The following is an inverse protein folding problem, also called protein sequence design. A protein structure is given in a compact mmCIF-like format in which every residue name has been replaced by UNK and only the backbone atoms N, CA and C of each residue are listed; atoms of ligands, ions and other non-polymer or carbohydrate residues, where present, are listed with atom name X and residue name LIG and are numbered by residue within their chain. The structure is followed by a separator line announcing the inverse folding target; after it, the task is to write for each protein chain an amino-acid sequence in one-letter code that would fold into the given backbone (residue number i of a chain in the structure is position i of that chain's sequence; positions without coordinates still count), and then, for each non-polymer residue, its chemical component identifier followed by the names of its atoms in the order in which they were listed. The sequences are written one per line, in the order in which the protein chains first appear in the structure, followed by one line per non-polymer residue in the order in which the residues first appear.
data_IF_196128478445
#
_entry.id   IF_196128478445
#
_cell.length_a   1.000
_cell.length_b   1.000
_cell.length_c   1.000
_cell.angle_alpha   90.00
_cell.angle_beta   90.00
_cell.angle_gamma   90.00
#
_symmetry.space_group_name_H-M   'P 1'
#
loop_
_entity.id
_entity.type
_entity.pdbx_description
1 polymer ?
#
# COMPACT_ATOMS: atom_id res chain seq x y z
N UNK A 1 3.27 16.02 -20.64
CA UNK A 1 1.82 15.65 -20.84
C UNK A 1 1.41 16.58 -19.15
N UNK A 2 0.55 17.31 -19.44
CA UNK A 2 0.16 18.45 -18.26
C UNK A 2 -0.92 17.66 -17.68
N UNK A 3 -0.88 17.22 -16.02
CA UNK A 3 -1.72 16.70 -14.92
C UNK A 3 -2.80 17.40 -15.17
N UNK A 4 -4.22 16.73 -15.12
CA UNK A 4 -5.67 17.07 -15.00
C UNK A 4 -5.94 16.18 -13.98
N UNK A 5 -5.43 15.58 -13.53
CA UNK A 5 -5.95 15.40 -11.74
C UNK A 5 -6.90 16.13 -11.64
N UNK A 6 -8.34 15.57 -11.58
CA UNK A 6 -9.69 15.75 -11.02
C UNK A 6 -9.53 16.91 -9.99
N UNK A 7 -9.86 17.65 -9.88
CA UNK A 7 -9.31 18.99 -8.51
C UNK A 7 -10.15 18.25 -7.41
N UNK A 8 -11.15 17.13 -7.36
CA UNK A 8 -11.68 16.49 -6.28
C UNK A 8 -10.50 16.02 -5.25
N UNK A 9 -11.01 16.53 -4.12
CA UNK A 9 -10.85 16.16 -2.58
C UNK A 9 -11.81 14.86 -2.10
N UNK A 10 -10.89 13.69 -1.55
CA UNK A 10 -11.35 12.86 -1.25
C UNK A 10 -11.86 12.81 0.23
N UNK A 11 -13.40 12.87 0.24
CA UNK A 11 -14.02 12.80 1.84
C UNK A 11 -13.94 11.74 3.14
N UNK A 12 -14.06 12.66 4.05
CA UNK A 12 -13.77 11.56 4.97
C UNK A 12 -14.96 9.77 5.23
N UNK A 13 -16.07 10.58 5.10
CA UNK A 13 -17.25 9.44 4.42
C UNK A 13 -17.08 8.72 3.55
N UNK A 14 -15.89 8.97 2.08
CA UNK A 14 -16.16 7.88 1.47
C UNK A 14 -14.43 6.85 1.85
N UNK A 15 -13.97 7.11 2.69
CA UNK A 15 -12.76 5.80 3.19
C UNK A 15 -13.43 4.64 2.99
N UNK A 16 -14.76 4.35 3.97
CA UNK A 16 -15.10 2.48 3.43
C UNK A 16 -15.51 2.26 2.44
N UNK A 17 -15.87 3.10 1.51
CA UNK A 17 -16.01 2.99 0.10
C UNK A 17 -14.73 2.82 -1.08
N UNK A 18 -13.62 3.58 -0.79
CA UNK A 18 -12.09 3.74 -1.17
C UNK A 18 -11.55 2.19 -1.04
N UNK A 19 -12.05 1.97 0.67
CA UNK A 19 -11.07 0.60 0.51
C UNK A 19 -11.54 -0.52 0.15
N UNK A 20 -13.31 -0.51 -0.18
CA UNK A 20 -13.59 -1.90 -0.75
C UNK A 20 -13.43 -1.71 -2.27
N UNK A 21 -13.07 -0.74 -2.62
CA UNK A 21 -12.77 -0.61 -4.49
C UNK A 21 -11.44 -0.95 -4.76
N UNK A 22 -10.64 -0.65 -3.39
CA UNK A 22 -9.03 -1.33 -3.91
C UNK A 22 -8.90 -3.07 -3.40
N UNK A 23 -10.33 -3.42 -2.70
CA UNK A 23 -10.01 -4.65 -2.12
C UNK A 23 -10.76 -5.85 -3.64
N UNK A 24 -11.53 -4.96 -4.05
CA UNK A 24 -12.50 -5.34 -5.15
C UNK A 24 -11.56 -5.46 -6.32
N UNK A 25 -10.62 -4.55 -6.49
CA UNK A 25 -9.87 -4.46 -7.31
C UNK A 25 -8.67 -5.50 -7.43
N UNK A 26 -8.36 -6.38 -6.19
CA UNK A 26 -7.52 -7.50 -5.98
C UNK A 26 -6.27 -6.84 -5.37
N UNK A 27 -6.59 -5.44 -5.12
CA UNK A 27 -5.11 -5.08 -4.42
C UNK A 27 -5.09 -5.06 -2.89
N UNK A 28 -4.43 -5.36 -1.90
CA UNK A 28 -4.11 -5.38 -0.57
C UNK A 28 -4.42 -3.82 -0.57
N UNK A 29 -4.78 -3.62 0.97
CA UNK A 29 -4.44 -2.49 1.43
C UNK A 29 -3.87 -2.76 3.46
N UNK A 30 -3.44 -1.54 3.59
CA UNK A 30 -2.52 -1.74 4.90
C UNK A 30 -2.22 -0.77 5.39
N UNK A 31 -2.46 -1.06 6.80
CA UNK A 31 -1.97 0.71 7.58
C UNK A 31 -0.89 0.59 8.07
N UNK A 32 0.17 1.25 8.04
CA UNK A 32 1.64 1.01 8.44
C UNK A 32 1.58 1.73 9.74
N UNK A 33 1.60 1.93 10.80
CA UNK A 33 1.96 2.45 12.03
C UNK A 33 0.87 3.58 12.34
N UNK A 34 0.51 4.76 12.89
CA UNK A 34 -0.66 5.74 12.76
C UNK A 34 -0.70 6.43 11.52
N UNK A 35 0.43 6.80 10.82
CA UNK A 35 -0.15 7.81 9.93
C UNK A 35 0.47 7.43 8.59
N UNK A 36 0.65 6.48 8.47
CA UNK A 36 0.98 5.49 6.85
C UNK A 36 -0.38 4.72 6.41
N UNK A 37 -0.72 4.67 5.08
CA UNK A 37 -1.13 3.58 4.61
C UNK A 37 -0.48 2.72 3.26
N UNK A 38 -0.42 1.77 2.85
CA UNK A 38 -0.07 0.86 1.73
C UNK A 38 -1.30 0.52 0.91
N UNK A 39 -0.95 0.62 -0.83
CA UNK A 39 -2.09 0.03 -1.88
C UNK A 39 -0.97 -0.55 -1.96
N UNK A 40 -0.86 -2.00 -2.61
CA UNK A 40 0.13 -2.74 -2.78
C UNK A 40 0.10 -4.39 -2.66
N UNK A 41 0.27 -5.52 -3.30
CA UNK A 41 0.31 -6.68 -2.97
C UNK A 41 1.92 -6.87 -3.52
N UNK A 42 2.77 -6.93 -2.48
CA UNK A 42 3.93 -6.76 -2.65
C UNK A 42 4.72 -8.04 -3.79
N UNK A 43 4.08 -9.19 -3.65
CA UNK A 43 3.41 -10.27 -4.54
C UNK A 43 3.17 -10.65 -5.79
N UNK A 44 2.72 -9.49 -5.73
CA UNK A 44 2.23 -9.20 -7.87
C UNK A 44 3.62 -9.68 -8.49
N UNK A 45 3.47 -10.64 -9.72
CA UNK A 45 3.99 -10.28 -10.86
C UNK A 45 4.08 -8.94 -11.62
N UNK A 46 4.69 -9.10 -12.75
CA UNK A 46 4.93 -8.21 -13.39
C UNK A 46 3.50 -8.03 -14.43
N UNK A 47 2.87 -9.30 -14.96
CA UNK A 47 1.67 -9.46 -15.26
C UNK A 47 0.22 -8.64 -14.56
N UNK A 48 0.33 -8.78 -13.13
CA UNK A 48 -0.65 -8.78 -12.69
C UNK A 48 -0.32 -7.12 -12.59
N UNK A 49 0.31 -6.50 -12.16
CA UNK A 49 0.86 -5.32 -11.67
C UNK A 49 0.01 -4.40 -13.17
N UNK A 50 0.74 -4.97 -14.24
CA UNK A 50 0.17 -3.82 -15.09
C UNK A 50 -1.51 -4.30 -15.60
N UNK A 51 -2.13 -5.57 -14.73
CA UNK A 51 -3.53 -5.59 -14.90
C UNK A 51 -4.52 -4.16 -13.67
N UNK A 52 -3.55 -4.33 -12.51
CA UNK A 52 -3.88 -4.02 -11.41
C UNK A 52 -4.05 -2.21 -11.44
N UNK A 53 -2.64 -2.30 -12.17
CA UNK A 53 -2.29 -0.75 -11.90
C UNK A 53 -3.63 -0.13 -12.73
N UNK A 54 -3.95 0.15 -13.94
CA UNK A 54 -5.15 0.74 -14.58
C UNK A 54 -6.23 1.14 -14.06
N UNK A 55 -6.45 0.01 -13.17
CA UNK A 55 -7.46 -0.32 -11.94
C UNK A 55 -7.51 1.06 -10.71
N UNK A 56 -6.27 0.18 -10.15
CA UNK A 56 -6.09 1.93 -8.86
C UNK A 56 -6.16 3.05 -9.73
N UNK A 57 -5.50 3.49 -10.90
CA UNK A 57 -5.43 4.60 -11.13
C UNK A 57 -6.99 5.11 -11.84
N UNK A 58 -8.32 4.30 -12.22
CA UNK A 58 -9.20 4.52 -12.10
C UNK A 58 -9.66 4.66 -10.66
N UNK A 59 -9.52 4.11 -9.84
CA UNK A 59 -9.93 4.19 -8.17
C UNK A 59 -9.29 5.82 -8.02
N UNK A 60 -7.82 6.17 -7.95
CA UNK A 60 -7.58 7.32 -7.67
C UNK A 60 -8.13 8.89 -8.32
N UNK A 61 -8.75 8.64 -9.58
CA UNK A 61 -9.28 9.17 -10.51
C UNK A 61 -10.61 9.29 -9.81
N UNK A 62 -12.08 8.39 -9.51
CA UNK A 62 -12.85 8.86 -9.26
C UNK A 62 -12.84 9.18 -7.56
N UNK A 63 -11.84 8.87 -6.25
CA UNK A 63 -12.20 9.14 -5.29
C UNK A 63 -11.64 10.47 -5.22
N UNK A 64 -10.26 10.79 -6.16
CA UNK A 64 -9.52 12.44 -6.04
C UNK A 64 -8.38 11.69 -5.08
N UNK A 65 -7.89 13.61 -4.50
CA UNK A 65 -6.92 13.55 -3.56
C UNK A 65 -7.08 13.00 -2.37
N UNK A 66 -5.99 12.42 -1.65
CA UNK A 66 -6.50 11.53 -0.02
C UNK A 66 -5.30 11.95 0.64
N UNK A 67 -4.11 12.68 0.40
CA UNK A 67 -2.86 12.89 1.20
C UNK A 67 -3.53 13.34 2.47
N UNK A 68 -4.21 14.51 2.20
CA UNK A 68 -5.27 14.74 3.64
C UNK A 68 -5.66 13.96 4.84
N UNK A 69 -6.26 12.88 3.93
CA UNK A 69 -7.15 11.98 4.72
C UNK A 69 -6.38 10.99 5.12
N UNK A 70 -4.81 10.67 5.01
CA UNK A 70 -3.89 9.89 5.30
C UNK A 70 -4.09 9.01 6.57
N UNK A 71 -4.17 9.90 7.71
CA UNK A 71 -4.42 9.61 9.14
C UNK A 71 -5.86 8.76 9.71
N UNK A 72 -7.01 9.64 8.76
CA UNK A 72 -8.19 8.71 8.77
C UNK A 72 -8.66 7.61 7.95
N UNK A 73 -7.62 7.44 7.09
CA UNK A 73 -7.54 6.46 6.44
C UNK A 73 -6.92 5.23 7.14
N UNK A 74 -6.23 5.26 7.63
CA UNK A 74 -5.17 4.41 8.26
C UNK A 74 -5.59 4.18 9.29
N UNK A 75 -6.63 4.70 10.39
CA UNK A 75 -7.44 4.69 11.62
C UNK A 75 -8.26 4.05 11.57
N UNK A 76 -9.13 3.90 9.94
CA UNK A 76 -10.05 3.00 9.94
C UNK A 76 -9.62 1.74 9.43
N UNK A 77 -8.34 1.78 8.53
CA UNK A 77 -7.80 -0.08 8.27
C UNK A 77 -7.25 -0.77 9.91
N UNK A 78 -6.78 0.40 10.84
CA UNK A 78 -6.71 -0.19 11.97
C UNK A 78 -7.99 -0.99 12.72
N UNK A 79 -9.10 0.19 12.15
CA UNK A 79 -10.28 -0.99 12.98
C UNK A 79 -11.05 -1.72 12.29
N UNK A 80 -10.14 -2.42 10.95
CA UNK A 80 -10.58 -3.07 10.16
C UNK A 80 -10.02 -4.48 10.34
N UNK A 81 -8.92 -4.13 11.84
CA UNK A 81 -7.75 -5.08 11.50
C UNK A 81 -6.72 -5.40 10.82
N UNK A 82 -6.52 -4.97 9.85
CA UNK A 82 -5.43 -4.42 8.61
C UNK A 82 -4.93 -3.89 8.92
N UNK A 83 -3.72 -3.29 9.68
CA UNK A 83 -2.58 -2.86 10.14
C UNK A 83 -1.43 -3.79 10.73
N UNK A 84 -0.15 -3.20 10.25
CA UNK A 84 1.04 -3.66 10.39
C UNK A 84 1.46 -2.84 11.58
N UNK A 85 1.75 -3.14 13.04
CA UNK A 85 2.57 -3.25 13.98
C UNK A 85 4.07 -2.30 13.19
N UNK A 86 4.73 -1.38 13.90
CA UNK A 86 6.59 -1.62 13.97
C UNK A 86 6.90 -2.12 14.68
N UNK A 87 5.98 -2.72 15.94
CA UNK A 87 6.63 -3.81 17.07
C UNK A 87 7.26 -4.98 16.34
N UNK A 88 6.42 -5.37 15.31
CA UNK A 88 6.32 -6.36 14.05
C UNK A 88 7.54 -6.21 13.21
N UNK A 89 8.37 -5.59 13.24
CA UNK A 89 9.31 -5.54 12.35
C UNK A 89 10.87 -5.76 12.96
N UNK A 90 10.93 -6.63 14.30
CA UNK A 90 11.83 -7.19 14.98
C UNK A 90 12.33 -7.91 14.35
N UNK A 91 11.99 -8.51 12.80
CA UNK A 91 12.68 -9.60 11.67
C UNK A 91 12.93 -9.16 10.59
N UNK A 92 13.41 -8.10 10.22
CA UNK A 92 13.86 -7.56 8.69
C UNK A 92 15.55 -7.47 9.26
N UNK A 93 16.20 -8.08 9.67
CA UNK A 93 18.01 -8.18 9.94
C UNK A 93 18.07 -10.11 10.41
N UNK A 94 17.72 -10.40 9.20
CA UNK A 94 18.28 -12.11 8.30
C UNK A 94 18.48 -12.37 7.51
N UNK A 95 18.76 -11.27 6.56
CA UNK A 95 19.56 -11.76 5.06
C UNK A 95 20.47 -11.15 4.80
N UNK A 96 21.53 -10.56 5.73
CA UNK A 96 22.92 -9.80 5.83
C UNK A 96 23.46 -11.58 5.31
N UNK A 97 24.22 -11.79 3.94
CA UNK A 97 25.42 -12.63 4.00
C UNK A 97 26.15 -12.68 4.80
N UNK A 98 26.29 -13.92 5.62
CA UNK A 98 27.62 -13.92 6.23
C UNK A 98 28.91 -13.68 5.87
N UNK A 99 29.64 -13.08 6.42
CA UNK A 99 30.82 -12.57 5.91
C UNK A 99 31.50 -13.90 6.30
N UNK A 100 31.68 -14.72 5.53
CA UNK A 100 32.58 -15.67 5.92
C UNK A 100 32.57 -17.14 5.23
N UNK A 101 32.63 -16.98 3.62
CA UNK A 101 33.02 -18.12 3.00
C UNK A 101 33.91 -17.96 2.14
N UNK A 102 35.47 -17.73 2.53
CA UNK A 102 36.78 -17.54 1.38
C UNK A 102 36.36 -18.95 0.62
N UNK A 103 36.23 -18.80 -0.65
CA UNK A 103 36.57 -19.95 -1.51
C UNK A 103 38.10 -20.32 -1.33
N UNK A 104 37.90 -21.89 -0.67
CA UNK A 104 39.48 -22.34 -0.68
C UNK A 104 39.78 -23.02 -2.12
N UNK A 105 40.73 -22.12 -2.98
CA UNK A 105 41.05 -22.97 -4.11
C UNK A 105 42.01 -24.31 -3.86
N UNK A 106 41.43 -24.92 -5.07
CA UNK A 106 42.26 -26.16 -5.37
C UNK A 106 42.40 -26.23 -6.90
#
# INVERSE_FOLDING_TARGET
MARVANLRMMQASEIPAFVDAVIEAGCDICAFGDDLYTIGDADLTDEEYEIAAPQLRAISLKFGDRDFLRREIAAHLRALGRYIDSSDVSHWTLNAPSPGTTPSQH
#
